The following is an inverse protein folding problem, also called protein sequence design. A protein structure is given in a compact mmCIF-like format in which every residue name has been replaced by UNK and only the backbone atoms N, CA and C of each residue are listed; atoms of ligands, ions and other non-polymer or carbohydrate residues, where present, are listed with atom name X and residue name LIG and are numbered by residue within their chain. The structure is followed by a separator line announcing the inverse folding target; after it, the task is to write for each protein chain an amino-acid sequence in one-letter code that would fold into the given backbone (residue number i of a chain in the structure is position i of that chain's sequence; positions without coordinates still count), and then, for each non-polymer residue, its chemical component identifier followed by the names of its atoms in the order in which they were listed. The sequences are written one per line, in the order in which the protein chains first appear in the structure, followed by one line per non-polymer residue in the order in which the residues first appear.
data_IF_882444368701
#
_entry.id   IF_882444368701
#
_cell.length_a   1.000
_cell.length_b   1.000
_cell.length_c   1.000
_cell.angle_alpha   90.00
_cell.angle_beta   90.00
_cell.angle_gamma   90.00
#
_symmetry.space_group_name_H-M   'P 1'
#
loop_
_entity.id
_entity.type
_entity.pdbx_description
1 polymer ?
#
# COMPACT_ATOMS: atom_id res chain seq x y z
N UNK A 1 7.23 -1.50 22.15
CA UNK A 1 5.93 -2.13 21.86
C UNK A 1 5.44 -2.94 20.95
N UNK A 2 5.00 -3.98 21.31
CA UNK A 2 4.48 -4.67 20.44
C UNK A 2 3.22 -4.65 19.31
N UNK A 3 3.32 -4.67 17.87
CA UNK A 3 2.62 -5.01 17.27
C UNK A 3 1.39 -6.28 17.26
N UNK A 4 0.16 -6.00 17.63
CA UNK A 4 -1.27 -6.62 17.22
C UNK A 4 -0.73 -7.17 16.14
N UNK A 5 -1.92 -8.57 16.03
CA UNK A 5 -1.98 -9.12 14.58
C UNK A 5 -2.45 -8.24 13.34
N UNK A 6 -3.38 -7.88 13.27
CA UNK A 6 -4.38 -6.77 12.05
C UNK A 6 -3.25 -5.65 12.23
N UNK A 7 -2.39 -5.07 13.25
CA UNK A 7 -1.62 -4.20 13.14
C UNK A 7 -0.27 -4.60 11.93
N UNK A 8 0.42 -5.93 12.55
CA UNK A 8 1.20 -6.93 12.04
C UNK A 8 0.85 -6.88 10.14
N UNK A 9 -0.60 -7.36 9.90
CA UNK A 9 -1.03 -7.55 8.31
C UNK A 9 -1.17 -5.91 7.87
N UNK A 10 -1.37 -5.55 8.29
CA UNK A 10 -1.81 -3.85 7.08
C UNK A 10 -0.26 -3.37 6.94
N UNK A 11 0.98 -3.78 7.93
CA UNK A 11 2.43 -3.59 7.26
C UNK A 11 2.62 -4.26 6.35
N UNK A 12 2.07 -5.96 6.29
CA UNK A 12 3.06 -6.98 5.48
C UNK A 12 2.05 -6.61 4.30
N UNK A 13 0.67 -6.04 4.23
CA UNK A 13 0.17 -5.79 3.11
C UNK A 13 0.62 -4.54 2.55
N UNK A 14 1.30 -4.03 3.05
CA UNK A 14 1.69 -2.46 2.31
C UNK A 14 3.21 -3.08 2.11
N UNK A 15 3.70 -3.98 2.50
CA UNK A 15 5.10 -4.47 1.97
C UNK A 15 4.82 -5.10 0.68
N UNK A 16 3.81 -6.16 0.54
CA UNK A 16 3.75 -6.77 -0.02
C UNK A 16 3.10 -5.87 -1.32
N UNK A 17 2.53 -5.05 -1.88
CA UNK A 17 2.55 -4.19 -2.80
C UNK A 17 2.96 -3.31 -3.00
N UNK A 18 3.90 -2.81 -2.19
CA UNK A 18 5.31 -2.17 -2.85
C UNK A 18 6.30 -2.74 -3.15
N UNK A 19 6.22 -4.70 -3.08
CA UNK A 19 7.09 -5.56 -4.15
C UNK A 19 6.57 -6.09 -5.05
N UNK A 20 5.30 -5.72 -5.41
CA UNK A 20 4.29 -5.77 -6.42
C UNK A 20 4.61 -4.57 -7.47
N UNK A 21 4.70 -3.18 -7.35
CA UNK A 21 4.86 -1.85 -7.21
C UNK A 21 6.06 -2.05 -7.52
N UNK A 22 7.37 -2.72 -7.16
CA UNK A 22 8.61 -2.36 -7.73
C UNK A 22 8.65 -3.21 -8.94
N UNK A 23 7.94 -4.49 -9.39
CA UNK A 23 7.97 -4.94 -10.87
C UNK A 23 6.93 -4.68 -11.56
N UNK A 24 5.92 -3.59 -11.38
CA UNK A 24 5.24 -3.02 -12.26
C UNK A 24 5.62 -0.91 -12.60
N UNK A 25 5.70 -1.17 -13.60
CA UNK A 25 5.91 0.54 -14.15
C UNK A 25 4.43 1.13 -13.75
N UNK A 26 3.38 0.97 -13.59
CA UNK A 26 1.63 1.06 -13.78
C UNK A 26 1.51 1.15 -12.69
N UNK A 27 0.58 2.09 -11.64
CA UNK A 27 0.28 1.91 -10.80
C UNK A 27 -1.09 1.30 -10.51
N UNK A 28 -2.27 1.28 -11.70
CA UNK A 28 -3.14 0.77 -11.62
C UNK A 28 -3.05 -0.58 -11.68
N UNK A 29 -2.30 -1.16 -12.87
CA UNK A 29 -1.98 -2.12 -12.83
C UNK A 29 -1.25 -3.37 -11.77
N UNK A 30 -0.42 -3.01 -11.27
CA UNK A 30 0.34 -3.01 -9.79
C UNK A 30 -1.09 -3.14 -8.94
N UNK A 31 -1.78 -2.69 -8.75
CA UNK A 31 -3.14 -2.66 -7.55
C UNK A 31 -3.75 -3.53 -7.96
N UNK A 32 -3.92 -3.21 -8.91
CA UNK A 32 -4.93 -4.47 -9.44
C UNK A 32 -4.26 -6.04 -9.51
N UNK A 33 -2.98 -6.34 -9.50
CA UNK A 33 -2.36 -7.51 -9.39
C UNK A 33 -2.19 -7.90 -8.02
N UNK A 34 -1.50 -6.72 -7.17
CA UNK A 34 -1.70 -6.67 -5.83
C UNK A 34 -3.00 -7.76 -5.40
N UNK A 35 -4.24 -7.15 -5.49
CA UNK A 35 -5.46 -7.62 -4.67
C UNK A 35 -6.16 -8.67 -5.38
N UNK A 36 -5.83 -9.10 -7.12
CA UNK A 36 -5.82 -10.71 -7.72
C UNK A 36 -4.91 -11.51 -7.47
N UNK A 37 -3.69 -11.00 -6.38
CA UNK A 37 -2.75 -12.40 -5.60
C UNK A 37 -3.26 -12.68 -4.87
N UNK A 38 -4.07 -11.66 -4.12
CA UNK A 38 -4.83 -12.12 -2.67
C UNK A 38 -6.80 -12.93 -3.00
N UNK A 39 -6.83 -12.94 -4.30
CA UNK A 39 -7.88 -13.02 -4.84
C UNK A 39 -9.61 -12.30 -5.22
N UNK A 40 -8.92 -11.17 -4.60
CA UNK A 40 -9.47 -9.81 -4.77
C UNK A 40 -10.01 -8.96 -6.34
N UNK A 41 -11.20 -9.24 -6.80
CA UNK A 41 -11.35 -8.64 -8.24
C UNK A 41 -11.37 -7.49 -8.13
N UNK A 42 -10.35 -6.24 -8.99
CA UNK A 42 -10.82 -4.94 -9.11
C UNK A 42 -11.15 -4.83 -10.40
N UNK A 43 -12.38 -3.80 -10.11
CA UNK A 43 -13.03 -3.25 -11.43
C UNK A 43 -14.34 -4.16 -11.82
N UNK A 44 -14.42 -4.25 -12.95
CA UNK A 44 -15.52 -4.88 -13.57
C UNK A 44 -15.35 -5.52 -14.61
N UNK A 45 -15.18 -6.97 -14.39
CA UNK A 45 -15.12 -7.83 -15.81
C UNK A 45 -16.35 -8.63 -15.78
N UNK A 46 -16.11 -8.91 -17.27
CA UNK A 46 -17.41 -9.87 -17.24
C UNK A 46 -18.78 -9.47 -17.11
N UNK A 47 -18.81 -8.31 -16.66
CA UNK A 47 -20.47 -8.15 -16.32
C UNK A 47 -20.52 -8.19 -14.41
N UNK A 48 -19.62 -8.43 -13.72
CA UNK A 48 -19.38 -8.67 -12.90
C UNK A 48 -18.77 -7.47 -11.47
N UNK A 49 -19.24 -6.94 -10.80
CA UNK A 49 -18.72 -5.88 -10.13
C UNK A 49 -17.71 -6.30 -8.53
N UNK A 50 -16.40 -6.01 -9.28
CA UNK A 50 -15.51 -6.05 -8.34
C UNK A 50 -15.40 -4.64 -7.22
N UNK A 51 -14.35 -4.73 -6.47
CA UNK A 51 -13.37 -3.57 -5.37
C UNK A 51 -13.20 -2.74 -6.47
N UNK A 52 -13.59 -1.60 -6.13
CA UNK A 52 -13.37 -0.11 -6.51
C UNK A 52 -11.77 0.18 -7.42
N UNK A 53 -11.71 0.84 -8.69
CA UNK A 53 -9.90 0.58 -9.09
C UNK A 53 -9.50 1.59 -8.69
N UNK A 54 -8.26 1.65 -8.76
CA UNK A 54 -7.20 2.47 -8.61
C UNK A 54 -7.29 4.01 -8.74
N UNK A 55 -7.57 4.83 -7.71
CA UNK A 55 -7.54 6.30 -7.81
C UNK A 55 -6.09 7.07 -7.73
N UNK A 56 -6.06 7.17 -9.06
CA UNK A 56 -4.97 8.22 -9.53
C UNK A 56 -5.28 9.95 -8.96
N UNK A 57 -5.51 10.10 -7.99
CA UNK A 57 -5.83 11.53 -7.51
C UNK A 57 -4.22 12.34 -7.72
N UNK A 58 -3.30 12.07 -7.57
CA UNK A 58 -2.19 12.67 -8.13
C UNK A 58 -1.33 11.65 -8.76
N UNK A 59 -0.67 12.28 -10.15
CA UNK A 59 -0.81 11.43 -10.95
C UNK A 59 1.12 11.15 -10.62
N UNK A 60 1.18 9.86 -10.94
CA UNK A 60 3.12 9.40 -10.88
C UNK A 60 3.04 8.81 -9.24
N UNK A 61 2.29 9.08 -8.20
CA UNK A 61 2.56 8.86 -6.82
C UNK A 61 1.52 7.84 -6.34
N UNK A 62 1.99 6.14 -5.50
CA UNK A 62 1.36 5.84 -5.08
C UNK A 62 0.23 6.39 -3.73
N UNK A 63 -0.78 5.69 -4.36
CA UNK A 63 -2.02 6.13 -3.63
C UNK A 63 -2.97 4.97 -2.72
N UNK A 64 -2.27 5.24 -1.16
CA UNK A 64 -3.01 3.77 -0.29
C UNK A 64 -3.81 4.15 0.67
N UNK A 65 -4.72 3.23 1.19
CA UNK A 65 -5.48 3.33 2.46
C UNK A 65 -5.66 2.28 3.25
N UNK A 66 -5.04 2.19 4.58
CA UNK A 66 -5.36 1.11 5.65
C UNK A 66 -6.57 1.34 5.69
N UNK A 67 -7.57 0.54 5.89
CA UNK A 67 -8.89 0.49 6.64
C UNK A 67 -8.35 -0.08 8.09
N UNK A 68 -8.63 0.70 9.40
CA UNK A 68 -8.58 0.05 10.35
C UNK A 68 -9.08 0.72 11.58
N UNK A 69 -10.08 -0.24 12.73
CA UNK A 69 -10.57 0.05 13.58
C UNK A 69 -10.52 1.07 14.46
N UNK A 70 -11.85 2.03 14.28
CA UNK A 70 -11.71 3.22 15.89
C UNK A 70 -10.47 2.60 17.09
N UNK A 71 -10.24 3.34 17.93
CA UNK A 71 -8.89 2.83 18.69
C UNK A 71 -7.99 1.92 18.47
N UNK A 72 -7.88 1.33 16.57
CA UNK A 72 -6.74 0.76 16.27
C UNK A 72 -5.50 0.58 16.24
N UNK A 73 -4.92 1.65 16.70
CA UNK A 73 -3.28 2.19 16.48
C UNK A 73 -2.88 2.95 15.57
N UNK A 74 -4.20 3.81 14.43
CA UNK A 74 -3.63 4.08 13.34
C UNK A 74 -2.14 4.63 13.61
N UNK A 75 -2.21 5.63 14.58
CA UNK A 75 -0.94 6.54 14.60
C UNK A 75 0.51 5.71 14.72
N UNK A 76 0.32 4.34 15.30
CA UNK A 76 1.34 3.31 16.08
C UNK A 76 1.52 2.94 14.49
N UNK A 77 0.43 2.09 13.63
CA UNK A 77 0.79 1.49 12.60
C UNK A 77 1.44 2.69 11.33
N UNK A 78 0.91 4.11 11.22
CA UNK A 78 1.32 4.52 9.87
C UNK A 78 3.19 5.19 10.62
N UNK A 79 3.78 5.33 11.54
CA UNK A 79 4.42 5.38 12.48
C UNK A 79 5.47 4.11 12.03
N UNK A 80 4.85 2.99 12.07
CA UNK A 80 5.89 1.67 11.63
C UNK A 80 5.79 1.40 10.30
N UNK A 81 5.12 1.72 9.41
CA UNK A 81 4.91 1.59 7.85
C UNK A 81 5.84 2.68 7.17
N UNK A 82 6.82 3.65 8.22
CA UNK A 82 7.86 4.41 7.71
C UNK A 82 8.64 3.97 6.83
N UNK A 83 9.38 2.87 7.84
CA UNK A 83 10.28 1.85 7.54
C UNK A 83 10.38 1.50 6.04
N UNK A 84 8.68 0.34 6.22
CA UNK A 84 8.66 -0.43 4.83
C UNK A 84 8.54 0.20 3.50
N UNK A 85 8.51 1.52 4.12
CA UNK A 85 7.83 2.88 3.00
C UNK A 85 9.06 3.37 2.44
N UNK A 86 10.57 3.25 3.02
CA UNK A 86 11.71 4.02 2.77
C UNK A 86 12.82 2.96 2.35
N UNK A 87 12.19 1.56 2.79
CA UNK A 87 13.07 0.39 2.58
C UNK A 87 12.66 0.02 0.97
N UNK A 88 11.46 0.31 0.95
CA UNK A 88 11.27 -0.20 -0.27
C UNK A 88 11.71 0.93 -1.44
N UNK A 89 11.29 2.60 -1.13
CA UNK A 89 12.02 3.71 -2.12
C UNK A 89 13.74 3.46 -1.93
N UNK A 90 14.40 3.01 -0.99
CA UNK A 90 15.73 2.92 -0.79
C UNK A 90 16.39 2.04 -2.03
N UNK A 91 15.25 0.74 -2.07
CA UNK A 91 16.00 -0.12 -3.55
C UNK A 91 15.95 0.54 -5.02
N UNK A 92 15.41 1.49 -5.18
CA UNK A 92 15.56 2.79 -6.46
C UNK A 92 16.40 3.57 -6.26
N UNK A 93 16.45 4.24 -4.85
CA UNK A 93 17.50 6.02 -4.89
C UNK A 93 17.91 5.77 -3.63
N UNK A 94 18.42 4.96 -3.47
CA UNK A 94 19.48 4.83 -1.81
C UNK A 94 20.04 6.04 -1.04
N UNK A 95 20.12 7.00 -1.47
CA UNK A 95 21.02 8.35 -1.10
C UNK A 95 20.05 8.97 -1.31
N UNK A 96 18.48 8.88 -1.81
CA UNK A 96 17.37 9.66 -1.68
C UNK A 96 16.77 10.25 -0.77
N UNK A 97 17.23 11.80 0.29
CA UNK A 97 16.45 12.37 1.36
C UNK A 97 15.26 11.93 1.41
N UNK A 98 14.80 11.75 2.86
CA UNK A 98 13.88 11.33 3.11
C UNK A 98 13.00 11.95 4.15
N UNK A 99 11.40 12.30 3.64
CA UNK A 99 10.51 13.40 4.03
C UNK A 99 9.54 13.08 4.37
N UNK A 100 8.73 12.93 5.54
CA UNK A 100 7.52 13.08 5.46
C UNK A 100 6.76 14.08 6.06
N UNK A 101 5.42 14.21 5.45
CA UNK A 101 4.79 15.03 6.05
C UNK A 101 3.11 14.51 6.89
N UNK A 102 2.91 14.83 7.43
CA UNK A 102 2.12 14.24 8.53
C UNK A 102 0.71 15.02 8.46
N UNK A 103 -0.40 15.54 8.50
CA UNK A 103 -1.15 16.22 8.89
C UNK A 103 -2.39 15.76 9.42
#
# INVERSE_FOLDING_TARGET
MELKDYQARVLSDLAGYLDVLDSTPNLAQAFKDYWAGKGVRVGSDGGHPGTDPYKNNVPGVPHICAKVPTAGGKTFIAVNALDTVFTALAKRSPNRPKMVVWL
#
